data_IF_389671547294
#
_entry.id   IF_389671547294
#
_cell.length_a   1.000
_cell.length_b   1.000
_cell.length_c   1.000
_cell.angle_alpha   90.00
_cell.angle_beta   90.00
_cell.angle_gamma   90.00
#
_symmetry.space_group_name_H-M   'P 1'
#
loop_
_entity.id
_entity.type
_entity.pdbx_description
1 polymer ?
#
# COMPACT_ATOMS: atom_id res chain seq x y z
N UNK A 1 -111.22 -15.46 -10.75
CA UNK A 1 -110.55 -14.66 -9.99
C UNK A 1 -109.08 -14.23 -11.29
N UNK A 2 -109.27 -13.37 -11.73
CA UNK A 2 -107.71 -11.99 -12.24
C UNK A 2 -106.63 -13.10 -12.30
N UNK A 3 -105.89 -12.46 -13.22
CA UNK A 3 -105.79 -11.67 -14.06
C UNK A 3 -104.85 -11.66 -15.20
N UNK A 4 -105.21 -11.24 -16.21
CA UNK A 4 -104.16 -10.80 -17.48
C UNK A 4 -102.25 -11.53 -17.95
N UNK A 5 -102.40 -11.51 -19.51
CA UNK A 5 -101.21 -11.75 -20.03
C UNK A 5 -100.57 -10.58 -20.42
N UNK A 6 -98.93 -10.05 -20.51
CA UNK A 6 -98.41 -9.18 -20.96
C UNK A 6 -97.18 -9.61 -22.17
N UNK A 7 -96.93 -9.15 -23.11
CA UNK A 7 -96.03 -9.54 -23.79
C UNK A 7 -94.51 -8.74 -23.85
N UNK A 8 -93.36 -9.93 -24.65
CA UNK A 8 -92.37 -8.82 -25.10
C UNK A 8 -91.16 -7.88 -25.23
N UNK A 9 -90.07 -8.80 -25.56
CA UNK A 9 -88.76 -8.10 -26.27
C UNK A 9 -87.60 -8.59 -25.09
N UNK A 10 -86.58 -9.36 -26.63
CA UNK A 10 -85.38 -9.02 -27.15
C UNK A 10 -84.14 -8.62 -26.26
N UNK A 11 -83.40 -9.12 -25.92
CA UNK A 11 -81.68 -8.44 -25.78
C UNK A 11 -80.85 -9.47 -25.41
N UNK A 12 -79.70 -10.56 -26.11
CA UNK A 12 -78.70 -10.13 -26.75
C UNK A 12 -77.64 -10.41 -25.84
N UNK A 13 -76.37 -11.79 -26.23
CA UNK A 13 -75.53 -11.60 -25.87
C UNK A 13 -75.10 -11.96 -24.14
N UNK A 14 -74.91 -13.36 -23.61
CA UNK A 14 -73.89 -13.79 -23.16
C UNK A 14 -72.88 -14.52 -23.52
N UNK A 15 -71.83 -13.99 -24.18
CA UNK A 15 -70.54 -13.98 -24.85
C UNK A 15 -69.83 -15.24 -24.69
N UNK A 16 -69.65 -16.22 -25.37
CA UNK A 16 -69.14 -17.58 -25.72
C UNK A 16 -67.79 -16.85 -25.56
N UNK A 17 -66.97 -16.98 -24.54
CA UNK A 17 -65.21 -16.30 -24.27
C UNK A 17 -65.22 -17.13 -23.04
N UNK A 18 -64.60 -18.76 -23.08
CA UNK A 18 -64.15 -19.64 -21.94
C UNK A 18 -62.56 -20.05 -23.03
N UNK A 19 -61.79 -18.46 -23.31
CA UNK A 19 -61.03 -18.51 -23.64
C UNK A 19 -59.56 -17.41 -23.43
N UNK A 20 -58.53 -18.16 -22.58
CA UNK A 20 -57.06 -17.74 -22.35
C UNK A 20 -57.26 -16.56 -21.11
N UNK A 21 -57.09 -17.27 -19.85
CA UNK A 21 -56.48 -17.26 -18.83
C UNK A 21 -55.33 -17.66 -19.07
N UNK A 22 -54.40 -17.61 -19.99
CA UNK A 22 -53.22 -17.71 -20.03
C UNK A 22 -52.20 -16.38 -19.64
N UNK A 23 -52.13 -16.52 -18.06
CA UNK A 23 -51.51 -15.67 -17.40
C UNK A 23 -50.21 -15.28 -18.20
N UNK A 24 -49.80 -14.61 -19.27
CA UNK A 24 -48.24 -13.97 -19.72
C UNK A 24 -47.41 -13.49 -18.54
N UNK A 25 -46.87 -14.79 -17.91
CA UNK A 25 -45.67 -14.07 -16.82
C UNK A 25 -44.68 -13.45 -17.60
N UNK A 26 -45.02 -11.75 -17.24
CA UNK A 26 -44.26 -10.95 -17.34
C UNK A 26 -43.06 -11.16 -16.97
N UNK A 27 -41.87 -10.61 -17.60
CA UNK A 27 -40.54 -10.84 -17.02
C UNK A 27 -40.28 -9.51 -15.82
N UNK A 28 -40.33 -10.10 -14.59
CA UNK A 28 -40.13 -9.00 -13.57
C UNK A 28 -38.08 -8.82 -13.37
N UNK A 29 -37.99 -7.36 -13.18
CA UNK A 29 -36.63 -6.84 -12.46
C UNK A 29 -36.85 -5.75 -11.78
N UNK A 30 -35.69 -5.68 -10.75
CA UNK A 30 -35.59 -4.35 -10.33
C UNK A 30 -34.21 -4.42 -9.65
N UNK A 31 -33.67 -3.28 -9.50
CA UNK A 31 -32.50 -2.89 -9.33
C UNK A 31 -31.90 -2.49 -7.79
N UNK A 32 -30.88 -2.38 -7.58
CA UNK A 32 -29.80 -2.29 -5.89
C UNK A 32 -28.85 -1.71 -6.57
N UNK A 33 -28.72 -0.20 -5.23
CA UNK A 33 -27.41 0.13 -5.63
C UNK A 33 -26.37 -0.19 -4.84
N UNK A 34 -25.42 -0.68 -5.06
CA UNK A 34 -24.15 -1.24 -4.17
C UNK A 34 -23.28 0.07 -3.77
N UNK A 35 -23.10 0.52 -2.87
CA UNK A 35 -21.61 1.84 -2.86
C UNK A 35 -20.93 1.16 -2.51
N UNK A 36 -19.20 1.02 -2.86
CA UNK A 36 -17.63 0.68 -2.20
C UNK A 36 -17.20 1.80 -2.63
N UNK A 37 -16.17 2.52 -1.16
CA UNK A 37 -15.44 3.13 -1.01
C UNK A 37 -14.03 2.35 -0.89
N UNK A 38 -12.96 2.70 -1.14
CA UNK A 38 -11.58 2.43 -1.45
C UNK A 38 -10.97 3.46 -1.08
N UNK A 39 -10.48 3.41 0.39
CA UNK A 39 -9.38 4.63 0.61
C UNK A 39 -8.20 4.63 0.55
N UNK A 40 -7.49 5.60 1.17
CA UNK A 40 -6.41 5.93 0.31
C UNK A 40 -5.21 4.94 1.22
N UNK A 41 -4.23 4.36 0.53
CA UNK A 41 -3.52 3.22 1.16
C UNK A 41 -2.12 3.66 0.59
N UNK A 42 -0.97 3.66 2.07
CA UNK A 42 -0.10 3.60 2.10
C UNK A 42 0.39 2.72 2.89
N UNK A 43 1.00 1.58 2.09
CA UNK A 43 1.59 0.13 2.93
C UNK A 43 2.85 0.25 2.59
N UNK A 44 3.96 -0.20 3.85
CA UNK A 44 5.39 -0.43 3.45
C UNK A 44 5.53 -1.41 4.65
N UNK A 45 6.26 -2.60 4.09
CA UNK A 45 7.11 -3.68 5.13
C UNK A 45 8.48 -3.77 4.53
N UNK A 46 9.11 -3.96 6.00
CA UNK A 46 10.46 -4.68 5.69
C UNK A 46 11.21 -6.11 5.30
N UNK A 47 11.53 -6.61 5.27
CA UNK A 47 12.31 -8.37 4.83
C UNK A 47 12.53 -8.18 6.21
N UNK A 48 13.23 -7.73 6.86
CA UNK A 48 14.07 -7.94 8.30
C UNK A 48 14.03 -7.03 9.04
N UNK A 49 13.63 -6.96 10.06
CA UNK A 49 13.20 -6.02 11.29
C UNK A 49 14.99 -6.04 12.18
N UNK A 50 16.32 -6.56 12.17
CA UNK A 50 17.46 -6.53 12.66
C UNK A 50 18.26 -7.19 11.89
N UNK A 51 19.22 -5.87 11.78
CA UNK A 51 20.41 -6.07 11.26
C UNK A 51 21.55 -5.75 11.81
N UNK A 52 23.10 -6.27 11.27
CA UNK A 52 24.10 -6.36 12.47
C UNK A 52 25.13 -6.06 11.76
N UNK A 53 25.39 -4.71 11.70
CA UNK A 53 26.80 -4.15 10.98
C UNK A 53 27.89 -4.23 11.47
N UNK A 54 29.26 -5.26 11.21
CA UNK A 54 30.47 -4.95 12.21
C UNK A 54 31.35 -4.72 11.52
N UNK A 55 31.55 -3.27 11.98
CA UNK A 55 33.01 -2.46 11.58
C UNK A 55 34.37 -3.01 12.60
N UNK A 56 34.99 -3.88 11.93
CA UNK A 56 36.28 -4.78 12.48
C UNK A 56 37.67 -4.95 11.86
N UNK A 57 37.79 -4.01 10.94
CA UNK A 57 39.25 -3.63 10.11
C UNK A 57 39.40 -1.78 10.05
N UNK A 58 40.82 -2.10 9.57
CA UNK A 58 41.18 -0.55 9.30
C UNK A 58 42.67 -1.00 8.80
N UNK A 59 42.81 -0.36 7.53
CA UNK A 59 44.28 -0.18 7.06
C UNK A 59 44.81 1.30 8.00
N UNK A 60 46.15 0.96 8.35
CA UNK A 60 46.68 1.72 9.70
C UNK A 60 47.20 3.23 9.11
N UNK A 61 46.59 4.09 9.10
CA UNK A 61 46.85 6.06 9.07
C UNK A 61 45.41 6.11 8.33
N UNK A 62 44.58 5.16 8.59
CA UNK A 62 43.13 5.08 7.72
C UNK A 62 42.04 5.09 8.52
N UNK A 63 41.08 5.79 8.56
CA UNK A 63 39.35 5.26 9.09
C UNK A 63 38.98 4.21 8.99
N UNK A 64 38.62 3.13 10.10
CA UNK A 64 37.89 1.70 9.70
C UNK A 64 37.22 1.62 8.50
N UNK A 65 37.18 0.27 7.68
CA UNK A 65 36.95 -0.19 6.87
C UNK A 65 35.48 -0.10 6.92
N UNK A 66 34.52 0.73 6.69
CA UNK A 66 33.13 0.30 6.72
C UNK A 66 32.92 -0.86 5.89
N UNK A 67 31.17 -1.63 6.70
CA UNK A 67 30.73 -2.96 6.25
C UNK A 67 29.08 -2.25 5.95
N UNK A 68 29.02 -3.12 4.82
CA UNK A 68 27.68 -2.97 3.93
C UNK A 68 27.06 -4.49 3.99
N UNK A 69 25.49 -4.06 4.25
CA UNK A 69 24.30 -4.52 3.41
C UNK A 69 23.77 -4.51 2.46
N UNK A 70 23.42 -5.65 1.59
CA UNK A 70 22.29 -5.56 0.78
C UNK A 70 21.49 -6.88 0.52
N UNK A 71 20.95 -7.21 1.76
CA UNK A 71 20.30 -8.86 1.88
C UNK A 71 18.73 -8.84 2.41
N UNK A 72 18.59 -7.01 2.63
CA UNK A 72 17.47 -6.55 2.95
C UNK A 72 16.41 -5.60 2.26
N UNK A 73 15.01 -6.06 2.31
CA UNK A 73 14.30 -5.90 0.88
C UNK A 73 12.89 -5.03 1.60
N UNK A 74 12.24 -4.22 0.64
CA UNK A 74 10.98 -3.82 1.37
C UNK A 74 9.46 -4.18 0.06
N UNK A 75 8.66 -4.38 0.59
CA UNK A 75 7.32 -4.01 -0.41
C UNK A 75 6.56 -2.96 -0.11
N UNK A 76 5.75 -2.83 -0.82
CA UNK A 76 5.46 -1.16 -0.99
C UNK A 76 4.17 -1.49 -2.21
N UNK A 77 2.64 -0.91 -0.96
CA UNK A 77 1.40 -0.70 -1.77
C UNK A 77 0.71 0.42 -1.93
N UNK A 78 0.70 1.55 -2.72
CA UNK A 78 -0.16 2.95 -2.61
C UNK A 78 -1.24 2.74 -3.81
N UNK A 79 -2.36 3.32 -3.49
CA UNK A 79 -3.05 4.06 -4.28
C UNK A 79 -3.09 5.40 -4.64
N UNK A 80 -2.26 6.11 -4.02
CA UNK A 80 -2.12 7.42 -4.46
C UNK A 80 -0.83 7.65 -5.50
N UNK A 81 -0.67 9.01 -6.14
CA UNK A 81 0.08 9.97 -6.64
C UNK A 81 1.38 10.67 -6.08
N UNK A 82 2.49 11.42 -6.84
CA UNK A 82 3.52 11.58 -6.21
C UNK A 82 3.67 11.49 -4.86
N UNK A 83 3.81 10.19 -4.31
CA UNK A 83 4.12 9.16 -2.87
C UNK A 83 6.06 9.74 -3.02
N UNK A 84 6.52 9.68 -2.14
CA UNK A 84 7.80 9.61 -1.67
C UNK A 84 8.25 8.69 -0.59
N UNK A 85 9.31 7.81 -0.22
CA UNK A 85 9.45 7.34 0.63
C UNK A 85 10.53 8.30 1.54
N UNK A 86 10.35 8.40 2.73
CA UNK A 86 11.76 8.74 3.59
C UNK A 86 11.93 7.70 4.48
N UNK A 87 13.03 8.28 5.04
CA UNK A 87 13.85 7.64 5.99
C UNK A 87 14.57 8.47 7.23
N UNK A 88 14.41 7.96 8.17
CA UNK A 88 14.64 8.43 9.73
C UNK A 88 15.76 7.78 10.66
N UNK A 89 16.51 8.12 11.41
CA UNK A 89 17.09 7.43 12.49
C UNK A 89 16.55 7.74 14.07
N UNK A 90 15.64 7.06 15.01
CA UNK A 90 15.03 7.33 16.55
C UNK A 90 16.08 8.13 17.06
N UNK A 91 17.40 7.73 16.90
CA UNK A 91 18.70 8.49 17.05
C UNK A 91 19.60 8.57 16.66
N UNK A 92 20.71 9.43 17.01
CA UNK A 92 21.85 9.36 16.35
C UNK A 92 22.35 8.41 17.00
N UNK A 93 23.65 7.66 16.22
CA UNK A 93 24.49 7.18 16.26
C UNK A 93 25.88 7.57 17.42
N UNK A 94 26.79 7.15 17.93
CA UNK A 94 27.75 7.71 18.90
C UNK A 94 28.60 8.33 17.62
N UNK A 95 29.40 9.27 18.42
CA UNK A 95 30.41 10.41 17.28
C UNK A 95 31.29 9.66 17.01
N UNK A 96 31.43 9.90 15.67
CA UNK A 96 32.36 9.54 14.67
C UNK A 96 31.64 8.11 14.22
N UNK A 97 30.50 7.44 14.33
CA UNK A 97 29.71 6.26 13.57
C UNK A 97 28.44 7.03 12.68
N UNK A 98 28.16 6.49 11.69
CA UNK A 98 27.38 6.93 10.59
C UNK A 98 26.51 5.95 10.17
N UNK A 99 25.37 5.59 9.41
CA UNK A 99 24.97 5.18 8.76
C UNK A 99 24.28 5.60 7.11
N UNK A 100 24.42 5.43 5.70
CA UNK A 100 24.16 5.27 4.85
C UNK A 100 23.21 4.11 4.84
N UNK A 101 22.19 5.39 3.66
CA UNK A 101 21.00 4.13 3.31
C UNK A 101 20.57 4.32 1.53
N UNK A 102 20.51 3.25 0.94
CA UNK A 102 19.66 2.96 -0.12
C UNK A 102 19.13 2.80 -0.25
N UNK A 103 17.89 3.12 -0.92
CA UNK A 103 16.42 2.79 -1.48
C UNK A 103 16.54 2.38 -3.17
N UNK A 104 16.51 1.02 -3.42
CA UNK A 104 15.85 0.69 -4.64
C UNK A 104 14.65 1.46 -5.14
N UNK A 105 14.16 2.11 -6.47
CA UNK A 105 13.19 2.54 -6.15
C UNK A 105 12.44 1.57 -6.88
N UNK A 106 11.14 1.40 -6.57
CA UNK A 106 9.74 0.78 -7.41
C UNK A 106 9.50 1.20 -8.99
N UNK A 107 8.98 0.56 -9.87
CA UNK A 107 8.31 0.83 -11.01
C UNK A 107 8.13 2.35 -11.28
N UNK A 108 8.57 3.29 -11.91
CA UNK A 108 8.35 4.22 -12.04
C UNK A 108 8.68 5.79 -11.25
N UNK A 109 9.47 4.71 -10.17
CA UNK A 109 9.68 6.16 -9.21
C UNK A 109 11.69 6.19 -9.39
N UNK A 110 11.91 7.58 -8.59
CA UNK A 110 13.51 7.50 -8.73
C UNK A 110 14.06 7.38 -7.57
N UNK A 111 15.14 6.82 -7.34
CA UNK A 111 15.82 6.43 -6.57
C UNK A 111 16.79 7.53 -5.57
N UNK A 112 17.19 8.51 -4.59
CA UNK A 112 18.07 9.31 -4.52
C UNK A 112 19.53 9.33 -3.88
N UNK A 113 19.32 8.13 -4.24
CA UNK A 113 21.51 6.95 -4.19
C UNK A 113 21.49 6.59 -2.35
N UNK A 114 22.64 6.90 -2.21
CA UNK A 114 23.10 6.81 -0.82
C UNK A 114 22.75 8.00 -0.09
N UNK A 115 22.40 8.38 1.05
CA UNK A 115 21.97 8.76 2.00
C UNK A 115 22.38 8.64 3.64
N UNK A 116 23.58 8.97 3.89
CA UNK A 116 23.93 9.35 5.62
C UNK A 116 22.63 9.60 6.14
N UNK A 117 21.70 8.75 6.71
CA UNK A 117 20.52 9.20 7.94
C UNK A 117 20.86 9.64 8.75
N UNK A 118 20.28 10.88 9.17
CA UNK A 118 19.71 11.40 10.78
C UNK A 118 18.69 11.43 11.27
N UNK A 119 18.31 12.13 12.17
CA UNK A 119 16.86 12.32 13.08
C UNK A 119 16.10 13.02 12.50
N UNK A 120 16.76 13.96 11.58
CA UNK A 120 16.09 14.77 10.54
C UNK A 120 15.60 13.38 8.80
N UNK A 121 14.16 13.35 8.26
CA UNK A 121 13.33 12.45 7.50
C UNK A 121 14.15 13.66 6.17
N UNK A 122 14.54 12.23 5.54
CA UNK A 122 15.64 12.64 4.29
C UNK A 122 14.22 12.06 2.70
N UNK A 123 14.10 12.25 2.01
CA UNK A 123 13.84 11.70 0.74
C UNK A 123 14.43 10.82 0.24
N UNK A 124 14.03 9.67 0.14
CA UNK A 124 15.00 8.20 -0.61
C UNK A 124 14.49 7.57 -1.80
N UNK A 125 13.57 7.91 -1.96
CA UNK A 125 12.78 7.51 -3.31
C UNK A 125 11.93 8.37 -3.41
N UNK A 126 11.17 9.15 -5.07
CA UNK A 126 10.39 9.96 -5.11
C UNK A 126 9.50 9.75 -6.58
N UNK A 127 8.46 10.37 -6.89
CA UNK A 127 7.61 10.30 -8.22
C UNK A 127 7.36 8.56 -7.77
N UNK A 128 6.62 7.86 -6.72
CA UNK A 128 5.70 6.93 -6.61
C UNK A 128 4.99 7.07 -6.50
N UNK A 129 3.48 6.19 -7.76
CA UNK A 129 2.40 6.60 -8.21
C UNK A 129 1.89 4.88 -7.43
N UNK A 130 0.35 4.74 -8.46
CA UNK A 130 -0.35 4.14 -7.76
C UNK A 130 0.39 2.50 -8.77
N UNK A 131 0.99 1.46 -7.34
CA UNK A 131 1.71 0.42 -7.50
C UNK A 131 1.58 -0.63 -6.16
N UNK A 132 1.21 -1.62 -6.80
CA UNK A 132 1.87 -2.88 -5.49
C UNK A 132 2.88 -3.79 -6.06
N UNK A 133 4.27 -3.43 -5.40
CA UNK A 133 5.40 -4.53 -5.74
C UNK A 133 6.17 -4.73 -4.48
N UNK A 134 7.06 -5.64 -4.67
CA UNK A 134 7.69 -6.42 -3.52
C UNK A 134 9.34 -6.96 -3.89
N UNK A 135 9.74 -6.72 -3.01
CA UNK A 135 11.08 -7.58 -2.80
C UNK A 135 12.13 -5.96 -3.43
N UNK A 136 11.70 -4.84 -3.27
CA UNK A 136 12.77 -4.02 -3.52
C UNK A 136 13.53 -3.92 -2.81
N UNK A 137 14.86 -3.12 -3.46
CA UNK A 137 16.31 -3.37 -2.18
C UNK A 137 15.98 -2.54 -1.32
N UNK A 138 17.15 -2.99 -0.17
CA UNK A 138 17.61 -1.74 0.67
C UNK A 138 19.52 -2.54 0.74
N UNK A 139 19.63 -1.14 0.87
CA UNK A 139 21.27 -1.18 1.16
C UNK A 139 21.52 -0.65 2.14
N UNK A 140 22.28 -0.82 3.08
CA UNK A 140 23.19 -0.20 4.00
C UNK A 140 24.57 0.06 4.07
N UNK A 141 25.32 1.07 4.68
CA UNK A 141 26.89 0.98 4.72
C UNK A 141 26.85 1.75 6.11
N UNK A 142 27.48 1.01 7.24
CA UNK A 142 28.55 1.62 8.34
C UNK A 142 29.71 1.95 8.25
N UNK A 143 29.59 3.52 8.68
CA UNK A 143 30.81 3.75 8.76
C UNK A 143 31.56 4.36 9.72
N UNK A 144 32.52 4.04 10.11
CA UNK A 144 33.23 4.67 11.64
C UNK A 144 34.22 5.56 11.05
N UNK A 145 34.71 6.65 11.70
CA UNK A 145 35.82 7.49 12.16
C UNK A 145 37.29 6.89 12.99
N UNK A 146 38.49 7.05 12.89
CA UNK A 146 39.33 7.06 13.54
C UNK A 146 39.34 7.28 15.12
N UNK A 147 38.29 8.48 14.69
CA UNK A 147 37.22 8.73 16.35
C UNK A 147 36.39 7.74 17.33
N UNK A 148 35.58 7.48 16.10
CA UNK A 148 34.70 6.30 16.97
C UNK A 148 35.22 5.72 18.75
N UNK A 149 34.45 5.48 19.45
CA UNK A 149 34.70 4.72 20.45
C UNK A 149 34.24 3.00 20.38
N UNK A 150 34.70 2.43 20.59
CA UNK A 150 34.39 0.57 20.91
C UNK A 150 33.40 1.18 21.91
N UNK A 151 32.21 -0.02 20.93
CA UNK A 151 30.55 -0.04 21.99
C UNK A 151 30.89 -1.50 22.16
N UNK A 152 31.87 -2.32 22.01
CA UNK A 152 31.46 -3.73 22.70
C UNK A 152 30.38 -4.11 22.15
N UNK A 153 29.34 -4.70 22.15
CA UNK A 153 28.11 -5.52 21.70
C UNK A 153 27.56 -4.45 20.65
N UNK A 154 27.49 -3.37 20.26
CA UNK A 154 27.27 -2.54 19.25
C UNK A 154 26.10 -1.61 20.06
N UNK A 155 25.77 -0.82 19.52
CA UNK A 155 24.41 0.31 19.45
C UNK A 155 23.22 0.07 18.42
N UNK A 156 22.34 -0.28 18.83
CA UNK A 156 21.02 -0.16 18.46
C UNK A 156 20.26 1.35 17.92
N UNK A 157 19.93 1.50 16.90
CA UNK A 157 19.23 2.33 16.34
C UNK A 157 18.25 1.95 15.39
N UNK A 158 16.62 2.59 15.31
CA UNK A 158 15.61 1.90 14.55
C UNK A 158 15.37 3.53 13.35
N UNK A 159 15.81 2.71 12.02
CA UNK A 159 15.20 3.34 11.32
C UNK A 159 13.59 3.22 10.72
N UNK A 160 13.55 4.33 10.17
CA UNK A 160 11.95 4.52 9.78
C UNK A 160 11.79 5.18 8.43
N UNK A 161 11.19 4.18 8.36
CA UNK A 161 10.71 4.15 6.83
C UNK A 161 9.35 4.66 6.50
N UNK A 162 9.13 6.16 5.47
CA UNK A 162 7.49 6.39 5.56
C UNK A 162 6.71 6.65 4.38
N UNK A 163 5.81 6.21 4.04
CA UNK A 163 5.39 6.94 2.26
C UNK A 163 4.27 7.86 2.88
N UNK A 164 4.54 9.52 1.97
CA UNK A 164 4.61 10.34 2.35
C UNK A 164 4.01 10.69 0.92
N UNK A 165 2.99 11.89 1.03
CA UNK A 165 3.06 12.99 -0.39
C UNK A 165 4.70 13.92 -0.34
#
# INVERSE_FOLDING_TARGET
MYSTVKAFKTLLFVVLVAAASIGTASAQSDTQVVTIVVADINEIAVSSGTLTLTINTATAGSNPTADTDATTTYDITTNGTSKKITAALGTAYATGISLALTLGAPTGATSAGAKTLTTTAQDMVTGITKLAETGVSISYTASATAAAVSNGAGEAQTVTLTVTS
#
